data_IF_642886874511
#
_entry.id   IF_642886874511
#
_cell.length_a   1.000
_cell.length_b   1.000
_cell.length_c   1.000
_cell.angle_alpha   90.00
_cell.angle_beta   90.00
_cell.angle_gamma   90.00
#
_symmetry.space_group_name_H-M   'P 1'
#
loop_
_entity.id
_entity.type
_entity.pdbx_description
1 polymer ?
#
# COMPACT_ATOMS: atom_id res chain seq x y z
N UNK A 1 11.99 13.03 2.66
CA UNK A 1 10.49 12.85 3.60
C UNK A 1 10.11 12.08 4.11
N UNK A 2 10.08 11.79 5.25
CA UNK A 2 9.37 10.86 6.26
C UNK A 2 8.09 10.63 6.02
N UNK A 3 7.18 9.23 5.97
CA UNK A 3 5.98 9.06 5.66
C UNK A 3 4.78 9.59 6.41
N UNK A 4 5.38 10.67 7.34
CA UNK A 4 4.50 11.57 8.56
C UNK A 4 4.37 12.81 7.40
N UNK A 5 5.12 12.70 6.51
CA UNK A 5 4.51 14.43 6.01
C UNK A 5 3.82 13.86 4.59
N UNK A 6 3.63 12.54 4.17
CA UNK A 6 2.95 12.36 3.23
C UNK A 6 1.19 12.20 3.48
N UNK A 7 0.44 12.93 2.69
CA UNK A 7 -1.06 13.07 3.19
C UNK A 7 -1.70 11.80 2.86
N UNK A 8 -1.43 10.97 1.14
CA UNK A 8 -2.04 10.33 1.20
C UNK A 8 -1.65 8.65 1.92
N UNK A 9 -0.73 8.98 2.37
CA UNK A 9 0.03 7.64 2.59
C UNK A 9 -0.36 7.56 4.21
N UNK A 10 -1.03 9.12 5.09
CA UNK A 10 -1.60 8.75 6.38
C UNK A 10 -2.83 8.58 6.37
N UNK A 11 -3.99 9.55 4.93
CA UNK A 11 -4.93 8.61 4.55
C UNK A 11 -5.47 6.94 4.63
N UNK A 12 -4.52 6.88 3.54
CA UNK A 12 -4.18 5.05 3.39
C UNK A 12 -4.61 4.39 4.90
N UNK A 13 -3.00 4.99 5.80
CA UNK A 13 -3.17 4.23 7.15
C UNK A 13 -3.99 4.28 7.98
N UNK A 14 -5.13 5.44 7.58
CA UNK A 14 -6.39 5.62 8.83
C UNK A 14 -7.20 4.68 8.01
N UNK A 15 -7.30 4.96 6.61
CA UNK A 15 -8.53 4.16 5.85
C UNK A 15 -8.91 2.44 6.03
N UNK A 16 -7.21 1.86 6.08
CA UNK A 16 -7.32 0.62 6.51
C UNK A 16 -7.78 0.09 8.29
N UNK A 17 -7.81 1.55 9.15
CA UNK A 17 -8.18 1.22 10.21
C UNK A 17 -9.78 0.77 10.68
N UNK A 18 -10.69 1.55 9.25
CA UNK A 18 -12.28 1.77 9.34
C UNK A 18 -12.37 0.60 8.37
N UNK A 19 -11.71 0.19 7.54
CA UNK A 19 -12.16 -0.78 6.21
C UNK A 19 -11.39 -2.38 6.02
N UNK A 20 -10.96 -2.71 7.27
CA UNK A 20 -10.73 -3.75 7.39
C UNK A 20 -9.31 -4.47 5.94
N UNK A 21 -9.10 -3.52 5.75
CA UNK A 21 -8.48 -3.72 3.89
C UNK A 21 -6.87 -3.44 3.73
N UNK A 22 -6.04 -4.62 4.92
CA UNK A 22 -5.52 -5.00 4.66
C UNK A 22 -5.24 -6.24 4.07
N UNK A 23 -5.20 -6.01 2.85
CA UNK A 23 -4.89 -7.00 1.76
C UNK A 23 -3.97 -6.06 0.51
N UNK A 24 -2.93 -6.63 0.87
CA UNK A 24 -1.65 -5.86 -0.01
C UNK A 24 -1.92 -7.21 -0.85
N UNK A 25 -1.67 -6.59 -2.85
CA UNK A 25 -1.47 -7.68 -3.48
C UNK A 25 -0.20 -8.57 -3.46
N UNK A 26 -0.06 -9.73 -3.95
CA UNK A 26 1.44 -10.92 -3.62
C UNK A 26 2.24 -9.98 -4.79
N UNK A 27 3.66 -10.57 -4.54
CA UNK A 27 4.33 -9.52 -4.97
C UNK A 27 4.44 -9.90 -6.69
N UNK A 28 4.53 -10.82 -7.41
CA UNK A 28 4.53 -10.98 -9.09
C UNK A 28 2.86 -10.22 -8.93
N UNK A 29 2.34 -10.30 -8.48
CA UNK A 29 0.93 -9.25 -8.91
C UNK A 29 1.06 -8.01 -8.93
N UNK A 30 1.97 -7.32 -8.07
CA UNK A 30 2.68 -5.74 -7.82
C UNK A 30 3.69 -5.68 -9.19
N UNK A 31 4.55 -6.64 -9.32
CA UNK A 31 5.74 -6.04 -10.25
C UNK A 31 4.67 -6.01 -11.65
N UNK A 32 3.94 -7.10 -11.53
CA UNK A 32 2.76 -6.62 -13.53
C UNK A 32 2.79 -5.21 -13.44
N UNK A 33 1.76 -4.90 -12.02
CA UNK A 33 1.35 -3.57 -12.54
C UNK A 33 2.72 -2.62 -12.39
N UNK A 34 3.52 -1.98 -11.83
CA UNK A 34 4.41 -1.51 -11.71
C UNK A 34 5.22 -1.41 -13.17
N UNK A 35 5.43 -2.69 -13.82
CA UNK A 35 6.34 -3.25 -14.96
C UNK A 35 5.25 -2.13 -16.15
N UNK A 36 4.19 -2.12 -15.67
CA UNK A 36 2.87 -1.29 -16.76
C UNK A 36 2.69 0.08 -16.20
N UNK A 37 3.72 0.52 -15.54
CA UNK A 37 3.56 1.97 -14.85
C UNK A 37 2.56 2.10 -14.24
N UNK A 38 1.59 1.36 -13.42
CA UNK A 38 0.35 1.92 -12.64
C UNK A 38 0.49 0.64 -11.47
N UNK A 39 -0.59 1.02 -10.39
CA UNK A 39 -0.68 0.45 -9.26
C UNK A 39 -2.06 0.99 -8.94
N UNK A 40 -2.88 0.03 -8.11
CA UNK A 40 -4.00 -0.08 -7.35
C UNK A 40 -3.56 0.78 -6.00
N UNK A 41 -4.63 1.82 -5.89
CA UNK A 41 -4.77 1.75 -4.41
C UNK A 41 -5.74 0.46 -3.54
N UNK A 42 -5.56 1.24 -2.12
CA UNK A 42 -6.48 0.09 -1.54
C UNK A 42 -8.17 0.28 -1.77
N UNK A 43 -8.82 1.71 -1.91
CA UNK A 43 -9.94 0.94 -2.67
C UNK A 43 -10.35 0.86 -4.39
N UNK A 44 -9.74 0.18 -4.84
CA UNK A 44 -9.32 -0.31 -6.25
C UNK A 44 -9.19 0.66 -7.24
N UNK A 45 -9.04 2.09 -6.75
CA UNK A 45 -8.67 2.49 -7.71
C UNK A 45 -7.13 2.67 -8.92
N UNK A 46 -7.21 2.87 -10.08
CA UNK A 46 -6.02 2.68 -10.76
C UNK A 46 -5.30 3.91 -10.58
N UNK A 47 -4.22 4.06 -10.77
CA UNK A 47 -3.36 5.29 -11.32
C UNK A 47 -2.16 4.23 -11.10
N UNK A 48 -1.48 5.86 -11.81
CA UNK A 48 0.23 5.82 -11.77
C UNK A 48 0.94 5.06 -10.39
N UNK A 49 2.29 4.22 -10.31
CA UNK A 49 2.89 3.75 -9.94
C UNK A 49 2.86 4.15 -8.49
N UNK A 50 3.26 5.55 -8.69
CA UNK A 50 3.56 6.67 -7.47
C UNK A 50 2.65 7.66 -7.26
N UNK A 51 1.71 7.42 -7.95
CA UNK A 51 0.42 8.05 -8.16
C UNK A 51 -0.40 8.30 -6.69
N UNK A 52 -1.64 9.14 -6.33
CA UNK A 52 -2.82 8.75 -5.83
C UNK A 52 -3.97 9.37 -6.30
N UNK A 53 -4.84 8.17 -5.61
CA UNK A 53 -6.14 8.63 -6.04
C UNK A 53 -7.08 9.82 -5.71
N UNK A 54 -8.64 9.69 -6.76
CA UNK A 54 -9.17 10.56 -6.49
C UNK A 54 -9.97 10.95 -4.95
N UNK A 55 -9.76 10.01 -4.48
CA UNK A 55 -10.29 9.31 -2.67
C UNK A 55 -8.91 10.18 -1.96
N UNK A 56 -7.90 10.95 -2.59
CA UNK A 56 -6.72 10.94 -1.47
C UNK A 56 -5.91 9.78 -0.85
N UNK A 57 -5.96 8.53 -2.00
CA UNK A 57 -5.44 7.19 -1.00
C UNK A 57 -3.95 7.11 -1.74
N UNK A 58 -2.96 6.73 -1.50
CA UNK A 58 -1.81 6.49 -1.69
C UNK A 58 -2.00 4.60 -2.72
N UNK A 59 -1.01 4.41 -3.57
CA UNK A 59 -1.26 2.76 -4.16
C UNK A 59 -0.22 2.02 -3.00
N UNK A 60 -0.74 0.77 -3.59
CA UNK A 60 0.17 -0.14 -2.51
C UNK A 60 1.61 0.06 -2.68
N UNK A 61 2.09 -0.06 -4.01
CA UNK A 61 3.42 0.13 -4.28
C UNK A 61 3.80 1.46 -3.30
N UNK A 62 3.22 2.14 -2.98
CA UNK A 62 4.03 3.32 -2.29
C UNK A 62 3.85 3.36 -0.53
N UNK A 63 2.00 2.48 -0.42
CA UNK A 63 2.70 1.99 1.21
C UNK A 63 3.31 0.88 1.53
N UNK A 64 3.77 -0.41 0.50
CA UNK A 64 4.74 -1.08 0.51
C UNK A 64 6.06 -0.80 0.67
N UNK A 65 6.34 0.96 -0.10
CA UNK A 65 7.60 1.36 -0.16
C UNK A 65 8.01 2.14 1.80
N UNK A 66 7.03 2.15 1.63
CA UNK A 66 6.54 3.35 3.21
C UNK A 66 6.83 2.29 4.57
N UNK A 67 6.55 0.90 4.21
CA UNK A 67 7.17 0.21 5.23
C UNK A 67 8.33 -0.25 5.16
N UNK A 68 8.83 -0.44 3.95
CA UNK A 68 10.12 -1.00 3.57
C UNK A 68 11.54 -0.10 4.92
N UNK A 69 10.58 1.43 4.70
CA UNK A 69 11.60 2.70 4.71
C UNK A 69 11.16 2.49 6.65
N UNK A 70 10.27 2.19 7.32
CA UNK A 70 10.16 1.76 8.61
C UNK A 70 8.80 2.70 9.09
N UNK A 71 7.81 2.97 7.86
CA UNK A 71 6.75 3.82 8.12
C UNK A 71 5.74 3.01 9.22
N UNK A 72 4.33 3.83 9.09
CA UNK A 72 3.33 3.49 10.32
C UNK A 72 3.06 2.15 10.47
N UNK A 73 3.13 1.53 9.62
CA UNK A 73 2.96 -0.29 9.54
C UNK A 73 3.68 -1.12 9.68
N UNK A 74 5.22 -0.68 9.59
CA UNK A 74 6.32 -1.60 10.02
C UNK A 74 6.54 -2.14 10.99
N UNK A 75 6.19 -0.77 12.10
CA UNK A 75 6.00 -1.65 13.51
C UNK A 75 4.89 -2.71 13.94
N UNK A 76 4.11 -2.98 12.90
CA UNK A 76 2.84 -3.88 12.94
C UNK A 76 3.55 -5.22 11.82
N UNK A 77 4.25 -5.99 11.87
CA UNK A 77 4.80 -6.89 11.08
C UNK A 77 3.53 -8.14 11.23
N UNK A 78 2.84 -8.47 9.87
CA UNK A 78 1.87 -9.50 9.34
C UNK A 78 2.68 -10.65 9.51
N UNK A 79 2.64 -11.33 10.55
CA UNK A 79 3.17 -12.58 10.60
C UNK A 79 2.68 -13.73 9.17
N UNK A 80 3.59 -14.10 8.64
CA UNK A 80 3.30 -14.78 7.22
C UNK A 80 2.52 -16.02 7.56
N UNK A 81 1.48 -15.82 6.77
CA UNK A 81 0.58 -16.96 6.59
C UNK A 81 1.12 -18.27 6.24
N UNK A 82 1.54 -19.40 7.62
CA UNK A 82 2.19 -20.55 6.66
C UNK A 82 1.55 -21.30 5.60
N UNK A 83 2.00 -21.84 4.75
CA UNK A 83 1.48 -22.39 3.94
C UNK A 83 1.50 -23.58 4.10
N UNK A 84 0.12 -24.17 3.94
CA UNK A 84 -0.33 -26.05 4.61
C UNK A 84 0.24 -26.60 3.66
N UNK A 85 1.07 -27.23 4.07
CA UNK A 85 1.54 -28.90 3.47
C UNK A 85 0.30 -30.01 3.52
#
# INVERSE_FOLDING_TARGET
MTAADDPALAATYLWFERHSGWAPPDEDTLADWVADGVCRCPDDCLVATDGTCAHGLATWWRVLVDLEDGGPGARRTPTARPKKT
#
